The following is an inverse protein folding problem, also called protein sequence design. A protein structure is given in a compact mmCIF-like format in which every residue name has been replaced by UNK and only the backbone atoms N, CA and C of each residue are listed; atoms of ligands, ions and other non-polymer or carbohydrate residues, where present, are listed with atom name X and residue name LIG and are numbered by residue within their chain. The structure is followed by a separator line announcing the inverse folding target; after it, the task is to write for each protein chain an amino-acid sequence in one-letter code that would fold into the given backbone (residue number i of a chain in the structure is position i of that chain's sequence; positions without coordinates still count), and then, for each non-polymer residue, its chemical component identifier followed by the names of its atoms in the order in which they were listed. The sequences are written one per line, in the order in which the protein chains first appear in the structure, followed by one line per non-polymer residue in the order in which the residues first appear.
data_IF_480902604742
#
_entry.id   IF_480902604742
#
_cell.length_a   1.000
_cell.length_b   1.000
_cell.length_c   1.000
_cell.angle_alpha   90.00
_cell.angle_beta   90.00
_cell.angle_gamma   90.00
#
_symmetry.space_group_name_H-M   'P 1'
#
loop_
_entity.id
_entity.type
_entity.pdbx_description
1 polymer ?
#
# COMPACT_ATOMS: atom_id res chain seq x y z
N UNK A 1 10.28 -10.35 -4.42
CA UNK A 1 9.52 -11.10 -4.30
C UNK A 1 9.89 -12.46 -3.61
N UNK A 2 8.31 -12.64 -2.80
CA UNK A 2 8.55 -13.43 -1.70
C UNK A 2 7.56 -14.87 -2.24
N UNK A 3 7.65 -15.90 -2.59
CA UNK A 3 6.58 -16.82 -3.21
C UNK A 3 5.01 -16.01 -3.97
N UNK A 4 5.60 -14.85 -4.65
CA UNK A 4 4.69 -14.35 -5.53
C UNK A 4 4.42 -13.07 -5.13
N UNK A 5 4.65 -12.64 -4.06
CA UNK A 5 4.42 -11.59 -3.39
C UNK A 5 5.37 -10.49 -3.27
N UNK A 6 5.24 -9.14 -3.92
CA UNK A 6 5.69 -8.21 -3.88
C UNK A 6 5.67 -7.41 -2.15
N UNK A 7 6.96 -7.67 -1.98
CA UNK A 7 7.40 -6.44 -0.07
C UNK A 7 7.64 -5.18 -0.35
N UNK A 8 6.55 -4.23 -0.17
CA UNK A 8 6.45 -2.85 -0.17
C UNK A 8 6.83 -1.63 0.86
N UNK A 9 7.78 -1.51 1.34
CA UNK A 9 8.23 -0.75 2.70
C UNK A 9 7.51 0.53 2.90
N UNK A 10 6.19 1.31 3.65
CA UNK A 10 6.64 2.28 3.80
C UNK A 10 6.12 3.17 5.13
N UNK A 11 7.13 4.23 4.85
CA UNK A 11 7.41 4.62 6.28
C UNK A 11 6.39 6.08 6.23
N UNK A 12 5.51 5.51 7.33
CA UNK A 12 4.56 6.46 7.83
C UNK A 12 4.51 8.02 8.56
N UNK A 13 5.22 7.25 9.58
CA UNK A 13 6.03 8.60 10.34
C UNK A 13 7.78 8.17 10.89
N UNK A 14 7.85 9.36 11.44
CA UNK A 14 9.33 9.24 11.82
C UNK A 14 9.29 9.27 13.41
N UNK A 15 7.79 9.39 14.16
CA UNK A 15 7.70 8.98 15.21
C UNK A 15 6.46 8.34 15.45
N UNK A 16 6.60 7.67 16.93
CA UNK A 16 5.50 6.24 17.34
C UNK A 16 4.17 6.81 17.17
N UNK A 17 3.37 6.14 16.32
CA UNK A 17 2.15 6.57 15.92
C UNK A 17 1.29 4.83 15.65
N UNK A 18 -0.16 5.05 15.75
CA UNK A 18 -1.06 3.87 15.47
C UNK A 18 -1.16 3.54 13.95
N UNK A 19 -0.97 2.09 13.75
CA UNK A 19 -0.98 2.12 11.93
C UNK A 19 -2.41 2.68 11.68
N UNK A 20 -3.40 2.86 12.63
CA UNK A 20 -5.09 3.58 11.58
C UNK A 20 -4.34 5.09 11.37
N UNK A 21 -3.69 5.68 11.81
CA UNK A 21 -3.25 7.17 11.64
C UNK A 21 -2.28 6.88 10.66
N UNK A 22 -1.79 6.19 9.74
CA UNK A 22 -0.53 5.99 8.63
C UNK A 22 -2.15 6.73 7.63
N UNK A 23 -1.18 7.75 6.74
CA UNK A 23 -1.41 8.32 5.60
C UNK A 23 -0.62 8.39 4.48
N UNK A 24 -1.06 8.66 3.68
CA UNK A 24 -0.16 9.00 2.59
C UNK A 24 -0.59 10.28 1.95
N UNK A 25 1.42 10.95 1.54
CA UNK A 25 1.67 11.65 2.26
C UNK A 25 0.88 12.65 0.63
N UNK A 26 0.83 13.75 0.91
CA UNK A 26 -0.36 14.28 -0.55
C UNK A 26 0.43 14.60 -1.58
N UNK A 27 1.77 14.91 -1.66
CA UNK A 27 2.84 14.75 -2.30
C UNK A 27 3.42 13.61 -3.14
N UNK A 28 2.64 12.54 -2.64
CA UNK A 28 2.94 10.95 -3.28
C UNK A 28 3.09 10.65 -4.87
N UNK A 29 4.22 10.44 -5.90
CA UNK A 29 3.88 10.03 -6.78
C UNK A 29 2.65 9.93 -7.48
N UNK A 30 2.28 10.08 -8.49
CA UNK A 30 1.46 9.52 -9.14
C UNK A 30 1.45 7.86 -9.60
N UNK A 31 2.96 7.24 -9.69
CA UNK A 31 2.92 5.76 -9.67
C UNK A 31 2.92 5.17 -8.73
N UNK A 32 3.25 5.76 -7.49
CA UNK A 32 3.20 4.82 -6.12
C UNK A 32 1.75 5.40 -5.66
N UNK A 33 0.96 6.01 -5.42
CA UNK A 33 -0.43 6.45 -6.04
C UNK A 33 -1.19 5.08 -6.39
N UNK A 34 -0.79 5.06 -7.57
CA UNK A 34 -1.15 4.16 -8.41
C UNK A 34 -1.09 2.42 -7.53
N UNK A 35 0.43 2.29 -7.19
CA UNK A 35 0.49 0.84 -6.76
C UNK A 35 0.02 0.48 -5.62
N UNK A 36 -0.80 1.38 -5.05
CA UNK A 36 -1.18 1.37 -3.08
C UNK A 36 -3.08 1.15 -4.01
N UNK A 37 -3.47 1.49 -4.95
CA UNK A 37 -4.50 1.41 -6.11
C UNK A 37 -4.75 -0.25 -6.26
N UNK A 38 -3.64 -0.78 -7.47
CA UNK A 38 -3.35 -1.61 -7.68
C UNK A 38 -3.87 -2.99 -7.61
N UNK A 39 -3.08 -2.87 -6.12
CA UNK A 39 -2.92 -4.14 -5.53
C UNK A 39 -3.52 -3.96 -4.03
N UNK A 40 -4.84 -3.40 -3.91
CA UNK A 40 -5.67 -3.18 -2.36
C UNK A 40 -6.22 -4.42 -2.76
N UNK A 41 -7.23 -4.65 -1.70
CA UNK A 41 -7.84 -5.87 -1.84
C UNK A 41 -8.94 -5.61 -3.11
N UNK A 42 -9.57 -7.04 -3.69
CA UNK A 42 -10.54 -6.78 -4.70
C UNK A 42 -11.10 -6.17 -4.35
N UNK A 43 -11.84 -4.90 -4.95
CA UNK A 43 -13.08 -4.30 -4.11
C UNK A 43 -14.01 -5.39 -4.66
N UNK A 44 -15.24 -5.84 -3.44
CA UNK A 44 -16.15 -6.18 -3.55
C UNK A 44 -16.88 -5.82 -4.31
N UNK A 45 -17.22 -6.56 -5.64
CA UNK A 45 -18.13 -5.90 -6.75
C UNK A 45 -18.83 -4.75 -6.86
N UNK A 46 -18.55 -3.94 -7.51
CA UNK A 46 -20.12 -3.12 -7.94
C UNK A 46 -20.30 -1.59 -7.94
N UNK A 47 -19.18 -0.99 -8.37
CA UNK A 47 -18.99 0.62 -8.15
C UNK A 47 -18.35 1.09 -9.31
N UNK A 48 -20.07 0.83 -10.35
CA UNK A 48 -19.73 2.41 -11.27
C UNK A 48 -18.39 1.74 -12.62
N UNK A 49 -19.44 1.41 -13.68
CA UNK A 49 -19.13 0.97 -15.27
C UNK A 49 -18.77 2.67 -15.50
N UNK A 50 -16.92 2.96 -16.15
CA UNK A 50 -16.78 4.05 -16.26
C UNK A 50 -17.19 3.94 -18.29
N UNK A 51 -17.14 5.38 -18.27
CA UNK A 51 -17.87 5.67 -19.37
C UNK A 51 -16.97 5.85 -20.46
N UNK A 52 -17.51 5.26 -21.87
CA UNK A 52 -16.77 4.73 -23.26
C UNK A 52 -15.97 5.81 -23.50
N UNK A 53 -16.52 6.91 -23.44
CA UNK A 53 -15.35 8.19 -23.69
C UNK A 53 -14.57 8.37 -22.72
N UNK A 54 -13.83 8.05 -21.71
CA UNK A 54 -12.70 7.81 -21.20
C UNK A 54 -11.59 6.93 -21.38
N UNK A 55 -12.85 5.66 -21.79
CA UNK A 55 -11.35 4.66 -21.55
C UNK A 55 -11.03 4.37 -23.29
N UNK A 56 -10.04 5.08 -23.62
CA UNK A 56 -9.06 5.51 -24.97
C UNK A 56 -8.16 3.60 -25.41
N UNK A 57 -8.15 3.45 -25.78
CA UNK A 57 -6.86 1.77 -26.38
C UNK A 57 -6.20 1.83 -25.11
N UNK A 58 -5.01 3.02 -25.39
CA UNK A 58 -4.11 3.03 -24.38
C UNK A 58 -4.10 3.43 -22.81
N UNK A 59 -5.39 3.84 -22.78
CA UNK A 59 -6.17 3.39 -21.32
C UNK A 59 -6.19 1.91 -20.67
N UNK A 60 -6.97 1.43 -21.79
CA UNK A 60 -7.34 -0.21 -21.23
C UNK A 60 -5.57 -1.05 -21.55
N UNK A 61 -5.08 -0.55 -22.80
CA UNK A 61 -3.85 -1.57 -22.76
C UNK A 61 -3.04 -1.66 -21.32
N UNK A 62 -3.47 -0.72 -20.32
CA UNK A 62 -2.49 0.30 -19.50
C UNK A 62 -2.98 -0.60 -18.19
N UNK A 63 -4.45 -0.34 -18.08
CA UNK A 63 -5.21 -0.86 -17.60
C UNK A 63 -5.03 -2.80 -17.25
N UNK A 64 -5.49 -3.15 -18.26
CA UNK A 64 -5.54 -4.77 -18.60
C UNK A 64 -3.65 -5.08 -18.35
N UNK A 65 -3.09 -4.15 -18.98
CA UNK A 65 -1.57 -5.06 -18.28
C UNK A 65 -1.40 -4.44 -16.79
N UNK A 66 -1.98 -3.78 -15.85
CA UNK A 66 -1.81 -3.41 -14.33
C UNK A 66 -2.74 -4.60 -13.82
N UNK A 67 -3.99 -4.68 -14.66
CA UNK A 67 -4.69 -5.61 -13.56
C UNK A 67 -4.01 -7.26 -13.79
N UNK A 68 -4.19 -7.62 -15.19
CA UNK A 68 -2.78 -9.06 -15.47
C UNK A 68 -1.56 -8.68 -14.12
N UNK A 69 -0.77 -7.57 -13.84
CA UNK A 69 -0.07 -7.65 -12.59
C UNK A 69 -0.64 -7.79 -11.57
N UNK A 70 -1.65 -6.75 -11.33
CA UNK A 70 -2.47 -7.29 -9.87
C UNK A 70 -2.66 -8.71 -9.48
N UNK A 71 -3.36 -9.11 -10.64
CA UNK A 71 -3.99 -10.49 -10.42
C UNK A 71 -2.88 -11.14 -10.05
N UNK A 72 -1.67 -11.23 -10.73
CA UNK A 72 -0.85 -12.40 -10.59
C UNK A 72 0.20 -12.21 -9.47
N UNK A 73 0.63 -10.58 -9.20
CA UNK A 73 0.67 -10.33 -8.06
C UNK A 73 0.46 -9.61 -7.26
N UNK A 74 0.69 -10.44 -5.48
CA UNK A 74 -0.27 -9.75 -4.55
C UNK A 74 0.98 -8.81 -3.75
N UNK A 75 0.45 -7.73 -3.48
CA UNK A 75 1.41 -6.67 -2.56
C UNK A 75 0.95 -6.55 -1.31
N UNK A 76 2.07 -7.20 -0.48
CA UNK A 76 1.90 -7.04 1.03
C UNK A 76 2.84 -5.72 1.81
N UNK A 77 2.15 -4.66 1.97
CA UNK A 77 2.58 -3.12 2.37
C UNK A 77 3.37 -3.73 3.52
N UNK A 78 4.25 -3.29 4.06
CA UNK A 78 4.96 -2.99 5.42
C UNK A 78 4.73 -1.90 5.70
N UNK A 79 4.45 -1.39 6.44
CA UNK A 79 3.65 -0.26 7.42
C UNK A 79 5.21 0.31 8.45
N UNK A 80 5.43 1.13 8.65
CA UNK A 80 6.54 1.32 9.69
C UNK A 80 6.65 2.62 10.29
N UNK A 81 7.02 3.05 11.41
CA UNK A 81 8.15 4.41 11.89
C UNK A 81 9.21 4.36 12.15
N UNK A 82 9.72 5.11 11.69
CA UNK A 82 11.44 4.73 12.03
C UNK A 82 11.87 6.26 11.85
N UNK A 83 12.89 6.44 13.10
CA UNK A 83 13.50 8.05 12.82
C UNK A 83 15.30 7.15 13.03
N UNK A 84 16.10 8.48 12.38
CA UNK A 84 17.50 7.86 12.41
C UNK A 84 18.16 7.50 13.28
N UNK A 85 17.87 7.87 14.60
CA UNK A 85 18.54 7.91 16.13
C UNK A 85 18.02 6.36 16.65
N UNK A 86 16.50 6.62 16.46
CA UNK A 86 15.82 5.07 17.24
C UNK A 86 15.97 4.04 16.09
N UNK A 87 16.01 3.81 15.10
CA UNK A 87 15.69 3.07 14.39
C UNK A 87 14.27 2.75 14.06
N UNK A 88 13.83 1.57 13.71
CA UNK A 88 12.05 0.93 13.39
C UNK A 88 11.51 1.16 15.02
N UNK A 89 10.22 2.01 15.06
CA UNK A 89 9.81 1.80 16.32
C UNK A 89 8.82 0.63 16.29
N UNK A 90 7.94 0.53 15.08
CA UNK A 90 7.15 -0.32 14.74
C UNK A 90 6.99 -0.99 13.93
N UNK A 91 6.97 -2.37 13.46
CA UNK A 91 6.42 -2.72 12.30
C UNK A 91 4.54 -3.50 11.79
N UNK A 92 4.49 -3.30 10.60
CA UNK A 92 3.41 -4.00 10.51
C UNK A 92 3.02 -4.25 9.37
N UNK A 93 2.32 -5.29 9.04
CA UNK A 93 2.05 -6.02 7.58
C UNK A 93 0.36 -5.96 7.73
N UNK A 94 -0.27 -6.54 6.04
CA UNK A 94 -1.04 -6.52 5.95
C UNK A 94 -1.63 -6.19 4.67
N UNK A 95 -3.06 -6.02 4.31
CA UNK A 95 -3.87 -6.19 2.96
C UNK A 95 -4.22 -4.26 3.79
N UNK A 96 -3.78 -3.64 2.82
CA UNK A 96 -3.82 -1.81 3.42
C UNK A 96 -4.88 -1.48 1.87
N UNK A 97 -5.75 -0.89 2.08
CA UNK A 97 -6.39 -0.75 1.31
C UNK A 97 -6.73 0.69 1.31
N UNK A 98 -6.05 1.92 -0.05
CA UNK A 98 -5.87 3.56 -0.16
C UNK A 98 -7.31 3.89 0.04
N UNK A 99 -7.83 4.80 0.50
CA UNK A 99 -8.66 5.71 0.80
C UNK A 99 -8.45 6.45 -0.15
N UNK A 100 -9.86 7.24 -0.85
CA UNK A 100 -9.68 8.78 -1.24
C UNK A 100 -9.00 9.82 -0.84
N UNK A 101 -9.42 9.80 0.74
CA UNK A 101 -9.35 10.69 1.57
C UNK A 101 -7.39 10.70 2.14
N UNK A 102 -6.85 10.03 1.11
CA UNK A 102 -5.29 9.36 1.78
C UNK A 102 -5.16 8.39 3.11
N UNK A 103 -6.20 7.89 3.66
CA UNK A 103 -6.20 7.09 4.77
C UNK A 103 -6.01 5.55 4.28
N UNK A 104 -5.56 4.72 5.27
CA UNK A 104 -5.46 3.16 4.94
C UNK A 104 -6.79 2.66 5.65
N UNK A 105 -7.62 1.58 5.07
CA UNK A 105 -8.70 0.67 5.54
C UNK A 105 -7.72 -0.73 5.66
N UNK A 106 -8.04 -1.64 6.31
CA UNK A 106 -7.16 -2.76 6.97
C UNK A 106 -7.92 -3.98 7.49
N UNK A 107 -8.37 -4.71 6.53
CA UNK A 107 -9.48 -5.69 6.45
C UNK A 107 -8.16 -6.52 7.42
N UNK A 108 -6.64 -6.94 6.99
CA UNK A 108 -6.09 -7.69 7.81
C UNK A 108 -4.95 -7.00 8.48
N UNK A 109 -4.69 -6.98 9.25
CA UNK A 109 -3.65 -6.18 9.59
C UNK A 109 -2.49 -7.08 11.38
N UNK A 110 -1.59 -7.32 11.45
CA UNK A 110 -0.63 -7.68 12.31
C UNK A 110 0.53 -7.12 12.44
N UNK A 111 0.97 -6.48 13.64
CA UNK A 111 2.38 -6.38 13.79
C UNK A 111 3.91 -7.00 14.50
N UNK A 112 4.31 -6.73 13.37
CA UNK A 112 5.83 -7.79 13.71
C UNK A 112 6.58 -7.25 14.94
N UNK A 113 7.18 -8.75 15.09
CA UNK A 113 7.91 -8.34 16.13
C UNK A 113 9.47 -7.30 15.80
N UNK A 114 9.65 -6.12 16.77
CA UNK A 114 10.67 -5.14 16.31
C UNK A 114 12.10 -5.88 17.34
N UNK A 115 12.97 -6.11 16.67
CA UNK A 115 14.16 -6.47 17.26
C UNK A 115 14.15 -5.13 18.03
N UNK A 116 15.19 -5.84 19.18
CA UNK A 116 15.38 -4.66 20.59
C UNK A 116 16.67 -3.78 19.83
N UNK A 117 16.45 -2.83 20.18
CA UNK A 117 17.88 -1.66 19.55
C UNK A 117 19.07 -2.04 20.49
N UNK A 118 20.38 -2.71 19.89
CA UNK A 118 21.39 -2.84 20.35
C UNK A 118 21.57 -1.68 20.89
N UNK A 119 21.44 -1.09 21.86
CA UNK A 119 22.34 0.12 22.75
C UNK A 119 23.57 -0.45 22.30
N UNK A 120 24.46 0.93 21.65
CA UNK A 120 25.95 0.97 21.14
C UNK A 120 26.86 1.68 22.56
#
# INVERSE_FOLDING_TARGET
MINDHALFPFRYADRPRPIDQARLASNTSPTRRRLFRAHGPEPQDGLFELDDDLTTDDYLDLHEAFEELGASTKLVCVFYTADPESGIHAIHWGDAHLEPDRTFTWPYKEQLPVAPQMLA
#
